data_IF_235085834468
#
_entry.id   IF_235085834468
#
_cell.length_a   1.000
_cell.length_b   1.000
_cell.length_c   1.000
_cell.angle_alpha   90.00
_cell.angle_beta   90.00
_cell.angle_gamma   90.00
#
_symmetry.space_group_name_H-M   'P 1'
#
loop_
_entity.id
_entity.type
_entity.pdbx_description
1 polymer ?
#
# COMPACT_ATOMS: atom_id res chain seq x y z
N UNK A 1 -17.43 -21.28 6.38
CA UNK A 1 -16.23 -21.83 7.33
C UNK A 1 -15.28 -21.93 6.86
N UNK A 2 -15.01 -22.45 5.68
CA UNK A 2 -13.53 -22.86 5.06
C UNK A 2 -12.72 -21.27 4.65
N UNK A 3 -13.58 -20.49 4.26
CA UNK A 3 -12.48 -19.20 3.73
C UNK A 3 -12.21 -18.55 5.14
N UNK A 4 -12.41 -18.60 6.15
CA UNK A 4 -11.56 -17.91 7.46
C UNK A 4 -10.08 -18.56 7.86
N UNK A 5 -10.51 -20.05 7.63
CA UNK A 5 -9.22 -21.01 8.34
C UNK A 5 -8.47 -20.63 7.34
N UNK A 6 -8.61 -20.78 5.94
CA UNK A 6 -8.05 -20.49 4.63
C UNK A 6 -6.91 -19.50 4.81
N UNK A 7 -8.21 -18.21 4.92
CA UNK A 7 -7.51 -16.86 4.99
C UNK A 7 -6.26 -17.29 6.49
N UNK A 8 -6.57 -17.29 7.68
CA UNK A 8 -6.27 -17.47 8.67
C UNK A 8 -4.62 -17.85 8.63
N UNK A 9 -4.94 -18.87 7.86
CA UNK A 9 -3.21 -19.61 7.25
C UNK A 9 -2.44 -18.70 6.35
N UNK A 10 -3.34 -18.01 5.26
CA UNK A 10 -2.39 -17.05 4.68
C UNK A 10 -1.84 -16.00 5.68
N UNK A 11 -2.70 -15.16 6.08
CA UNK A 11 -2.37 -14.17 7.26
C UNK A 11 -1.12 -14.58 7.68
N UNK A 12 -1.16 -15.85 8.37
CA UNK A 12 -0.16 -16.40 9.60
C UNK A 12 1.38 -16.73 8.88
N UNK A 13 1.34 -17.18 7.32
CA UNK A 13 2.29 -17.22 6.10
C UNK A 13 2.94 -16.11 6.10
N UNK A 14 2.53 -15.15 5.92
CA UNK A 14 2.98 -13.66 5.64
C UNK A 14 3.54 -13.13 6.65
N UNK A 15 2.64 -13.14 7.83
CA UNK A 15 3.48 -12.90 9.54
C UNK A 15 4.91 -13.24 9.54
N UNK A 16 4.98 -14.78 9.47
CA UNK A 16 5.93 -15.53 9.22
C UNK A 16 6.84 -15.79 8.67
N UNK A 17 6.40 -14.60 7.14
CA UNK A 17 7.49 -14.01 6.39
C UNK A 17 8.34 -12.49 6.99
N UNK A 18 7.81 -12.25 7.79
CA UNK A 18 8.74 -11.09 8.45
C UNK A 18 9.73 -11.27 9.74
N UNK A 19 9.65 -12.63 9.98
CA UNK A 19 10.03 -13.03 11.25
C UNK A 19 9.77 -12.44 12.54
N UNK A 20 10.34 -12.52 13.33
CA UNK A 20 10.66 -12.13 15.15
C UNK A 20 10.53 -10.47 14.68
N UNK A 21 10.89 -9.96 14.26
CA UNK A 21 11.39 -8.28 13.78
C UNK A 21 9.85 -7.65 13.45
N UNK A 22 8.91 -8.68 12.97
CA UNK A 22 7.76 -8.36 12.25
C UNK A 22 6.94 -7.99 13.33
N UNK A 23 5.72 -7.28 13.16
CA UNK A 23 4.21 -7.00 14.04
C UNK A 23 3.32 -8.14 13.41
N UNK A 24 2.69 -8.62 14.79
CA UNK A 24 1.58 -9.67 14.25
C UNK A 24 1.12 -8.56 13.02
N UNK A 25 0.24 -9.61 12.30
CA UNK A 25 -0.87 -9.56 11.37
C UNK A 25 -1.96 -10.37 11.35
N UNK A 26 -2.25 -10.80 12.29
CA UNK A 26 -3.15 -11.88 12.18
C UNK A 26 -3.82 -11.64 13.36
N UNK A 27 -5.40 -10.84 12.86
CA UNK A 27 -6.21 -10.36 13.93
C UNK A 27 -8.06 -11.16 13.44
N UNK A 28 -8.79 -10.76 14.29
CA UNK A 28 -9.67 -11.15 14.02
C UNK A 28 -10.44 -10.27 12.59
N UNK A 29 -11.25 -10.88 12.17
CA UNK A 29 -11.90 -10.14 10.87
C UNK A 29 -10.59 -9.62 10.05
N UNK A 30 -9.51 -9.68 9.99
CA UNK A 30 -8.93 -9.40 8.98
C UNK A 30 -8.78 -10.47 7.62
N UNK A 31 -8.68 -9.75 6.56
CA UNK A 31 -8.64 -10.37 5.39
C UNK A 31 -7.61 -10.25 4.23
N UNK A 32 -6.85 -10.92 4.27
CA UNK A 32 -5.76 -11.37 3.15
C UNK A 32 -6.31 -10.60 1.72
N UNK A 33 -5.94 -9.29 1.12
CA UNK A 33 -7.06 -9.35 -0.52
C UNK A 33 -6.70 -9.38 -1.12
N UNK A 34 -5.16 -9.21 -1.19
CA UNK A 34 -3.92 -9.08 -2.53
C UNK A 34 -2.47 -9.12 -1.87
N UNK A 35 -1.42 -9.51 -3.11
CA UNK A 35 0.12 -9.61 -2.81
C UNK A 35 0.51 -9.40 -4.10
N UNK A 36 1.85 -8.79 -3.89
CA UNK A 36 2.55 -8.46 -4.79
C UNK A 36 4.12 -7.74 -4.66
N UNK A 37 4.42 -7.67 -6.07
CA UNK A 37 5.57 -7.09 -5.66
C UNK A 37 5.58 -5.40 -6.80
N UNK A 38 5.37 -4.19 -5.66
CA UNK A 38 5.52 -2.97 -6.51
C UNK A 38 6.94 -2.30 -6.33
N UNK A 39 7.21 -1.39 -7.59
CA UNK A 39 8.42 -0.64 -7.34
C UNK A 39 8.21 0.73 -6.79
N UNK A 40 8.94 0.64 -5.33
CA UNK A 40 8.53 1.89 -4.62
C UNK A 40 9.17 3.29 -4.92
N UNK A 41 8.77 3.97 -5.56
CA UNK A 41 9.74 5.15 -5.54
C UNK A 41 10.72 5.75 -4.40
N UNK A 42 11.97 5.75 -4.46
CA UNK A 42 12.79 6.39 -3.12
C UNK A 42 13.95 7.15 -3.80
N UNK A 43 14.77 8.28 -2.65
CA UNK A 43 15.22 9.36 -2.97
C UNK A 43 16.78 9.24 -4.03
N UNK A 44 16.97 7.79 -3.34
CA UNK A 44 18.28 7.53 -4.83
C UNK A 44 17.42 6.43 -6.04
N UNK A 45 17.09 5.62 -5.73
CA UNK A 45 17.08 4.78 -7.02
C UNK A 45 14.84 4.33 -6.54
N UNK A 46 14.27 3.78 -7.10
CA UNK A 46 12.81 3.00 -7.20
C UNK A 46 13.27 1.56 -6.79
N UNK A 47 12.64 0.84 -5.88
CA UNK A 47 13.20 -0.39 -5.57
C UNK A 47 12.00 -1.13 -5.45
N UNK A 48 11.96 -2.52 -5.69
CA UNK A 48 10.78 -3.22 -5.55
C UNK A 48 10.86 -3.37 -4.37
N UNK A 49 9.74 -3.93 -3.64
CA UNK A 49 8.45 -4.43 -2.41
C UNK A 49 7.81 -5.19 -1.96
N UNK A 50 7.61 -5.35 -1.14
CA UNK A 50 6.50 -7.09 -1.31
C UNK A 50 5.69 -5.96 -0.88
N UNK A 51 4.71 -5.81 -1.68
CA UNK A 51 3.03 -5.39 -0.74
C UNK A 51 1.94 -6.46 -0.21
N UNK A 52 0.98 -6.51 0.82
CA UNK A 52 0.18 -7.17 0.78
C UNK A 52 -0.99 -6.00 1.52
N UNK A 53 -2.09 -6.31 0.85
CA UNK A 53 -3.61 -5.75 1.08
C UNK A 53 -3.92 -6.55 1.63
N UNK A 54 -4.29 -5.96 3.03
CA UNK A 54 -5.76 -6.19 3.73
C UNK A 54 -6.79 -5.69 3.77
N UNK A 55 -7.84 -6.07 4.09
CA UNK A 55 -9.35 -5.45 3.99
C UNK A 55 -8.88 -4.21 4.94
N UNK A 56 -8.15 -3.72 6.23
CA UNK A 56 -8.09 -2.44 7.20
C UNK A 56 -6.91 -2.04 6.65
N UNK A 57 -6.09 -2.19 6.27
CA UNK A 57 -3.72 -2.29 6.15
C UNK A 57 -3.55 -2.33 4.70
N UNK A 58 -2.35 -1.42 4.31
CA UNK A 58 -1.79 -2.32 3.60
C UNK A 58 -0.42 -2.28 4.45
N UNK A 59 0.53 -3.52 4.23
CA UNK A 59 1.81 -3.59 4.48
C UNK A 59 2.48 -3.96 3.58
N UNK A 60 3.78 -3.26 3.04
CA UNK A 60 5.04 -3.21 2.59
C UNK A 60 6.26 -3.76 3.57
N UNK A 61 7.40 -4.21 2.71
CA UNK A 61 8.62 -4.91 3.46
C UNK A 61 9.47 -5.06 2.09
N UNK A 62 10.77 -4.63 2.80
CA UNK A 62 11.90 -4.92 1.55
C UNK A 62 12.28 -6.61 1.54
N UNK A 63 12.35 -7.12 -0.23
CA UNK A 63 12.51 -8.31 -0.49
C UNK A 63 13.95 -8.39 0.11
N UNK A 64 13.94 -9.61 0.62
CA UNK A 64 15.49 -10.23 0.86
C UNK A 64 16.06 -11.19 -0.26
N UNK A 65 17.48 -11.56 -0.32
CA UNK A 65 17.85 -12.07 -1.40
C UNK A 65 16.83 -13.54 -1.37
N UNK A 66 16.54 -14.34 -0.22
CA UNK A 66 16.00 -15.62 -0.57
C UNK A 66 14.47 -15.59 -0.63
N UNK A 67 13.93 -14.90 -1.64
CA UNK A 67 12.75 -14.01 -2.07
C UNK A 67 11.34 -14.46 -1.36
N UNK A 68 11.89 -15.20 0.36
CA UNK A 68 10.47 -15.64 1.14
C UNK A 68 10.95 -15.14 2.29
N UNK A 69 11.49 -13.95 2.58
CA UNK A 69 11.40 -13.34 3.70
C UNK A 69 11.86 -11.80 3.52
N UNK A 70 10.92 -11.10 4.13
CA UNK A 70 10.86 -9.57 4.56
C UNK A 70 11.74 -8.97 5.83
N UNK A 71 12.04 -7.58 5.42
CA UNK A 71 12.11 -6.92 6.63
C UNK A 71 11.79 -4.98 6.32
N UNK A 72 12.00 -4.66 7.72
CA UNK A 72 11.17 -3.23 8.02
C UNK A 72 10.00 -3.26 7.41
N UNK A 73 8.95 -4.24 7.70
CA UNK A 73 7.75 -3.88 7.68
C UNK A 73 7.48 -2.72 8.14
N UNK A 74 6.41 -2.31 7.40
CA UNK A 74 5.62 -1.02 7.63
C UNK A 74 4.67 -0.89 7.36
N UNK A 75 3.54 -0.71 8.23
CA UNK A 75 2.09 -1.14 8.39
C UNK A 75 1.23 0.14 7.93
N UNK A 76 0.43 0.63 6.59
CA UNK A 76 -0.38 1.64 6.94
C UNK A 76 -1.34 1.74 7.03
N UNK A 77 -2.34 1.84 7.98
CA UNK A 77 -3.74 1.84 7.66
C UNK A 77 -4.97 2.43 6.45
N UNK A 78 -5.48 1.86 6.13
CA UNK A 78 -6.31 2.18 4.86
C UNK A 78 -7.19 3.21 5.43
N UNK A 79 -7.93 3.21 6.43
CA UNK A 79 -8.50 4.79 7.07
C UNK A 79 -7.52 5.97 6.38
N UNK A 80 -6.28 5.52 6.77
CA UNK A 80 -5.52 6.99 6.37
C UNK A 80 -5.02 7.49 4.88
N UNK A 81 -5.47 5.84 3.95
CA UNK A 81 -5.16 6.26 2.64
C UNK A 81 -5.71 7.23 2.10
N UNK A 82 -5.31 7.74 0.85
CA UNK A 82 -6.23 8.73 -0.51
C UNK A 82 -4.69 7.42 -1.19
N UNK A 83 -5.13 7.92 -2.32
CA UNK A 83 -4.22 7.30 -4.05
C UNK A 83 -4.90 8.51 -4.94
N UNK A 84 -3.98 8.53 -5.41
CA UNK A 84 -3.61 9.58 -6.71
C UNK A 84 -3.24 9.08 -7.84
N UNK A 85 -3.73 8.75 -9.01
CA UNK A 85 -2.94 8.22 -10.55
C UNK A 85 -2.09 9.12 -10.55
N UNK A 86 -0.83 8.72 -10.87
CA UNK A 86 0.15 9.26 -11.83
C UNK A 86 0.15 9.37 -13.30
N UNK A 87 0.35 10.02 -14.08
CA UNK A 87 0.81 10.19 -15.57
C UNK A 87 1.69 9.17 -15.37
N UNK A 88 2.28 8.52 -16.92
CA UNK A 88 2.93 8.14 -17.58
C UNK A 88 4.31 9.04 -17.50
N UNK A 89 5.48 8.81 -17.47
CA UNK A 89 6.34 9.71 -17.92
C UNK A 89 8.13 9.13 -18.04
N UNK A 90 8.32 8.50 -19.13
CA UNK A 90 9.29 8.04 -19.40
C UNK A 90 9.18 6.90 -19.06
N UNK A 91 9.95 6.44 -18.47
CA UNK A 91 10.34 4.92 -17.60
C UNK A 91 9.30 4.49 -16.69
N UNK A 92 8.68 6.00 -16.22
CA UNK A 92 7.79 5.86 -14.96
C UNK A 92 6.52 5.73 -15.47
N UNK A 93 6.15 4.26 -15.77
CA UNK A 93 4.80 4.08 -16.17
C UNK A 93 3.58 3.57 -15.02
N UNK A 94 2.56 3.53 -14.86
CA UNK A 94 1.58 2.56 -14.53
C UNK A 94 1.95 2.83 -12.79
N UNK A 95 2.16 4.32 -12.32
CA UNK A 95 2.54 4.82 -11.15
C UNK A 95 1.16 5.41 -10.65
N UNK A 96 1.10 5.16 -9.49
CA UNK A 96 0.07 6.48 -8.24
C UNK A 96 0.61 6.27 -7.05
N UNK A 97 0.24 7.69 -6.31
CA UNK A 97 0.76 7.86 -4.95
C UNK A 97 -0.35 7.17 -3.95
N UNK A 98 0.17 6.74 -2.98
CA UNK A 98 0.01 6.27 -1.77
C UNK A 98 -0.13 7.62 -0.90
N UNK A 99 -0.73 8.69 -0.47
CA UNK A 99 -1.03 9.42 0.74
C UNK A 99 -1.46 9.37 1.55
N UNK A 100 -0.71 9.06 2.80
CA UNK A 100 -1.06 9.55 4.37
C UNK A 100 -0.91 10.59 4.91
N UNK A 101 -1.65 10.67 6.16
CA UNK A 101 -1.61 11.83 7.17
C UNK A 101 0.02 12.42 7.19
N UNK A 102 0.88 11.58 7.12
CA UNK A 102 2.59 11.81 7.49
C UNK A 102 3.24 11.80 6.45
N UNK A 103 3.03 10.91 5.19
CA UNK A 103 3.70 10.85 4.04
C UNK A 103 2.83 10.24 2.46
N UNK A 104 3.31 11.28 1.61
CA UNK A 104 2.88 10.36 0.59
C UNK A 104 4.23 9.72 0.01
N UNK A 105 4.16 8.73 -1.40
CA UNK A 105 4.97 8.13 -2.05
C UNK A 105 4.27 7.29 -3.35
N UNK A 106 5.11 7.44 -4.24
CA UNK A 106 4.96 6.95 -5.30
C UNK A 106 5.35 5.54 -5.46
N UNK A 107 4.31 4.34 -6.14
CA UNK A 107 4.46 3.06 -6.51
C UNK A 107 4.19 3.10 -7.52
N UNK A 108 4.68 2.03 -8.36
CA UNK A 108 5.11 1.65 -10.27
C UNK A 108 4.48 0.22 -10.00
N UNK A 109 3.47 -0.36 -10.78
CA UNK A 109 2.91 -1.42 -11.24
C UNK A 109 3.80 -1.92 -12.35
N UNK A 110 3.83 -3.57 -12.35
CA UNK A 110 4.88 -4.09 -14.27
C UNK A 110 3.65 -3.73 -15.33
N UNK A 111 2.43 -3.97 -15.06
CA UNK A 111 1.42 -3.56 -16.42
C UNK A 111 0.24 -2.77 -15.69
N UNK A 112 -0.36 -1.82 -16.46
CA UNK A 112 -1.37 -0.97 -16.50
C UNK A 112 -2.43 -1.81 -15.55
N UNK A 113 -2.65 -2.82 -15.75
CA UNK A 113 -3.60 -3.83 -15.57
C UNK A 113 -3.55 -4.08 -13.77
N UNK A 114 -2.43 -4.68 -13.50
CA UNK A 114 -1.83 -4.40 -11.99
C UNK A 114 -2.01 -3.33 -11.38
N UNK A 115 -1.82 -1.72 -12.19
CA UNK A 115 -2.14 -0.76 -11.29
C UNK A 115 -3.63 -0.23 -10.98
N UNK A 116 -4.37 -0.53 -12.36
CA UNK A 116 -5.74 -0.63 -12.13
C UNK A 116 -6.30 -1.83 -10.66
N UNK A 117 -6.09 -2.99 -10.66
CA UNK A 117 -6.62 -3.56 -9.91
C UNK A 117 -5.93 -3.71 -8.17
N UNK A 118 -4.50 -2.84 -8.03
CA UNK A 118 -4.50 -3.03 -6.82
C UNK A 118 -4.73 -1.79 -6.74
N UNK A 119 -4.99 -0.23 -7.52
CA UNK A 119 -5.77 0.78 -6.83
C UNK A 119 -7.19 0.87 -6.48
N UNK A 120 -8.05 0.20 -7.70
CA UNK A 120 -9.53 -0.40 -7.43
C UNK A 120 -9.84 -1.60 -5.69
N UNK A 121 -8.86 -2.56 -5.96
CA UNK A 121 -9.11 -3.28 -4.49
C UNK A 121 -8.68 -2.42 -3.53
N UNK A 122 -7.75 -1.52 -3.32
CA UNK A 122 -7.54 -0.52 -2.35
C UNK A 122 -8.42 0.27 -2.01
N UNK A 123 -9.10 1.14 -2.89
CA UNK A 123 -10.50 1.85 -2.82
C UNK A 123 -11.74 1.23 -2.55
N UNK A 124 -12.12 -0.17 -2.71
CA UNK A 124 -12.92 -1.14 -2.38
C UNK A 124 -12.54 -1.41 -0.62
N UNK A 125 -11.77 -1.84 -0.83
CA UNK A 125 -11.34 -1.98 1.34
C UNK A 125 -11.88 -0.43 1.59
N UNK A 126 -11.06 0.44 1.68
CA UNK A 126 -11.59 2.18 2.22
C UNK A 126 -12.52 2.21 2.40
N UNK A 127 -13.74 1.72 1.12
CA UNK A 127 -15.21 2.67 1.03
C UNK A 127 -15.62 1.51 1.90
N UNK A 128 -15.48 -0.27 1.68
CA UNK A 128 -15.86 -1.43 2.92
C UNK A 128 -15.73 -1.04 4.55
N UNK A 129 -14.75 -0.10 5.14
CA UNK A 129 -14.25 -0.14 5.99
C UNK A 129 -14.86 1.64 6.68
N UNK A 130 -15.08 2.57 5.92
CA UNK A 130 -16.07 3.62 5.98
C UNK A 130 -17.33 2.88 6.55
N UNK A 131 -17.79 2.27 5.41
CA UNK A 131 -19.17 2.04 5.56
C UNK A 131 -19.39 0.88 6.70
N UNK A 132 -18.83 -0.06 6.97
CA UNK A 132 -19.39 -0.75 8.44
C UNK A 132 -18.50 -0.17 9.61
N UNK A 133 -18.01 1.87 9.78
CA UNK A 133 -17.34 1.92 11.20
C UNK A 133 -18.60 2.96 11.35
N UNK A 134 -19.43 3.25 10.66
CA UNK A 134 -20.89 3.73 10.79
C UNK A 134 -20.35 5.58 10.89
N UNK A 135 -18.49 5.81 10.75
CA UNK A 135 -18.53 7.34 10.94
C UNK A 135 -18.52 8.05 9.42
N UNK A 136 -19.04 9.17 9.62
CA UNK A 136 -18.92 9.74 8.60
C UNK A 136 -17.45 10.61 8.23
N UNK A 137 -17.36 10.84 6.65
CA UNK A 137 -15.95 10.98 6.17
C UNK A 137 -15.00 12.16 7.43
N UNK A 138 -13.98 11.84 7.78
CA UNK A 138 -13.34 13.33 8.51
C UNK A 138 -13.41 14.39 7.97
N UNK A 139 -14.37 15.42 8.83
CA UNK A 139 -14.70 16.49 7.86
C UNK A 139 -13.53 17.92 7.28
N UNK A 140 -13.60 18.41 6.16
CA UNK A 140 -12.70 18.60 4.75
C UNK A 140 -12.51 20.07 5.62
N UNK A 141 -11.43 20.17 6.46
CA UNK A 141 -10.24 21.37 7.30
C UNK A 141 -9.26 20.55 7.95
N UNK A 142 -8.61 19.90 7.10
CA UNK A 142 -7.51 20.25 7.26
C UNK A 142 -6.87 20.15 6.12
N UNK A 143 -5.76 21.05 5.26
CA UNK A 143 -5.45 21.21 3.95
C UNK A 143 -4.11 20.08 4.04
N UNK A 144 -4.63 18.70 3.05
CA UNK A 144 -3.90 17.80 2.91
C UNK A 144 -2.63 18.86 1.78
N UNK A 145 -1.45 19.77 2.07
CA UNK A 145 -0.59 20.10 1.44
C UNK A 145 -0.16 19.10 0.69
N UNK A 146 -0.10 18.74 -0.24
CA UNK A 146 0.45 17.95 -1.49
C UNK A 146 1.15 18.68 -1.83
N UNK A 147 2.62 18.74 -1.92
CA UNK A 147 2.90 19.95 -2.59
C UNK A 147 3.61 18.85 -3.91
N UNK A 148 2.39 19.42 -4.89
CA UNK A 148 3.55 18.99 -6.24
C UNK A 148 4.81 19.33 -6.36
N UNK A 149 5.16 18.77 -6.97
CA UNK A 149 6.55 18.77 -7.67
C UNK A 149 6.27 20.30 -8.94
N UNK A 150 6.49 21.55 -8.40
CA UNK A 150 6.46 22.58 -9.57
C UNK A 150 7.68 21.94 -10.42
N UNK A 151 7.42 21.78 -11.71
CA UNK A 151 8.25 21.42 -12.88
C UNK A 151 8.60 22.98 -12.91
N UNK A 152 10.17 23.07 -13.17
CA UNK A 152 10.87 24.08 -13.87
C UNK A 152 10.76 25.31 -13.74
N UNK A 153 12.38 25.46 -12.45
CA UNK A 153 13.29 26.17 -13.37
C UNK A 153 14.32 26.06 -12.96
N UNK A 154 15.49 26.55 -13.82
CA UNK A 154 16.26 26.43 -14.09
C UNK A 154 16.81 27.67 -13.22
N UNK A 155 18.50 27.76 -12.31
CA UNK A 155 18.82 28.73 -11.23
C UNK A 155 20.48 27.66 -11.78
N UNK A 156 21.10 28.66 -12.37
CA UNK A 156 22.55 28.24 -13.20
C UNK A 156 23.70 27.72 -11.90
#
# INVERSE_FOLDING_TARGET
>A
MMNTEINRRRIAFVESCFGSAGLPLTMKNRVLVGEGILTKACRKKPKPRQFFLFNDLVVYGNILINKKKYNKQRIIPLEEVKLQSLEDDGVFCNGWLICTRGKSFAVYAATPEEKEDWMSHIQRCIDELLSSSGKSPPDEHAAFGCRTPRHGTACY
#
